data_IF_087731858173
#
_entry.id   IF_087731858173
#
_cell.length_a   1.000
_cell.length_b   1.000
_cell.length_c   1.000
_cell.angle_alpha   90.00
_cell.angle_beta   90.00
_cell.angle_gamma   90.00
#
_symmetry.space_group_name_H-M   'P 1'
#
loop_
_entity.id
_entity.type
_entity.pdbx_description
1 polymer ?
#
# COMPACT_ATOMS: atom_id res chain seq x y z
N UNK A 1 47.34 -49.16 12.53
CA UNK A 1 45.73 -49.71 12.18
C UNK A 1 45.27 -48.55 13.26
N UNK A 2 45.06 -48.59 14.25
CA UNK A 2 44.77 -47.24 15.08
C UNK A 2 44.21 -46.05 14.87
N UNK A 3 45.33 -45.46 14.11
CA UNK A 3 45.67 -43.78 13.62
C UNK A 3 44.54 -43.55 12.69
N UNK A 4 44.35 -44.68 11.50
CA UNK A 4 43.65 -44.50 10.64
C UNK A 4 41.89 -44.40 10.63
N UNK A 5 41.35 -44.82 11.95
CA UNK A 5 40.45 -44.74 12.53
C UNK A 5 39.99 -42.98 13.00
N UNK A 6 41.18 -42.47 13.63
CA UNK A 6 40.79 -41.60 14.78
C UNK A 6 40.79 -40.25 13.59
N UNK A 7 41.08 -40.13 12.29
CA UNK A 7 40.94 -39.58 11.27
C UNK A 7 39.64 -39.55 10.15
N UNK A 8 39.28 -40.81 9.91
CA UNK A 8 37.80 -40.48 9.55
C UNK A 8 36.62 -40.20 10.88
N UNK A 9 36.87 -40.13 11.84
CA UNK A 9 36.21 -39.68 13.01
C UNK A 9 36.36 -37.95 12.79
N UNK A 10 37.45 -37.52 12.67
CA UNK A 10 37.72 -36.30 13.30
C UNK A 10 36.84 -35.41 11.55
N UNK A 11 36.59 -36.08 10.12
CA UNK A 11 36.75 -35.78 9.11
C UNK A 11 35.33 -35.92 9.12
N UNK A 12 34.68 -36.51 9.04
CA UNK A 12 33.00 -36.87 10.19
C UNK A 12 32.66 -35.68 10.45
N UNK A 13 33.25 -35.27 11.68
CA UNK A 13 32.86 -34.39 12.88
C UNK A 13 32.95 -32.77 11.60
N UNK A 14 33.77 -32.98 11.37
CA UNK A 14 34.19 -31.79 10.32
C UNK A 14 33.05 -31.55 9.21
N UNK A 15 33.12 -32.14 8.66
CA UNK A 15 31.44 -32.50 7.70
C UNK A 15 30.46 -31.90 7.80
N UNK A 16 30.04 -32.58 9.41
CA UNK A 16 28.80 -32.61 10.07
C UNK A 16 28.35 -30.97 10.40
N UNK A 17 29.77 -30.39 11.19
CA UNK A 17 30.17 -28.81 11.22
C UNK A 17 29.36 -27.96 10.24
N UNK A 18 30.39 -27.85 9.05
CA UNK A 18 30.36 -27.24 8.08
C UNK A 18 28.08 -27.15 7.49
N UNK A 19 28.58 -28.77 7.11
CA UNK A 19 26.85 -28.70 6.67
C UNK A 19 26.21 -28.02 7.99
N UNK A 20 26.21 -28.08 9.38
CA UNK A 20 24.99 -27.49 9.96
C UNK A 20 24.83 -25.62 9.69
N UNK A 21 26.73 -25.49 9.53
CA UNK A 21 26.44 -24.16 9.19
C UNK A 21 25.91 -23.35 8.01
N UNK A 22 26.38 -24.65 6.89
CA UNK A 22 25.33 -24.14 5.66
C UNK A 22 23.74 -24.00 5.88
N UNK A 23 23.54 -24.59 6.38
CA UNK A 23 21.81 -24.92 6.58
C UNK A 23 21.34 -23.92 7.66
N UNK A 24 22.30 -23.73 8.52
CA UNK A 24 21.61 -22.38 9.04
C UNK A 24 21.76 -20.81 8.45
N UNK A 25 22.92 -20.81 7.73
CA UNK A 25 22.81 -19.91 6.80
C UNK A 25 21.88 -19.39 5.87
N UNK A 26 21.25 -20.78 5.33
CA UNK A 26 20.30 -20.70 4.22
C UNK A 26 19.25 -20.35 4.93
N UNK A 27 18.83 -21.26 6.02
CA UNK A 27 17.41 -20.95 6.54
C UNK A 27 17.41 -19.14 7.27
N UNK A 28 18.59 -18.72 7.39
CA UNK A 28 18.39 -17.46 8.24
C UNK A 28 18.07 -16.34 6.58
N UNK A 29 18.84 -16.30 5.52
CA UNK A 29 18.41 -15.90 4.27
C UNK A 29 17.29 -16.22 3.95
N UNK A 30 16.49 -17.89 3.59
CA UNK A 30 15.09 -17.97 3.20
C UNK A 30 14.45 -16.90 4.60
N UNK A 31 14.11 -16.88 5.72
CA UNK A 31 13.32 -15.96 6.31
C UNK A 31 13.38 -14.74 6.61
N UNK A 32 14.82 -14.48 6.21
CA UNK A 32 14.72 -12.54 5.64
C UNK A 32 14.56 -12.82 4.10
N UNK A 33 14.26 -13.29 3.37
CA UNK A 33 13.47 -13.27 2.32
C UNK A 33 12.16 -13.30 2.50
N UNK A 34 11.51 -14.16 2.81
CA UNK A 34 10.16 -13.92 3.05
C UNK A 34 9.65 -12.79 3.64
N UNK A 35 10.54 -12.13 4.97
CA UNK A 35 9.76 -11.01 5.63
C UNK A 35 9.93 -9.84 4.79
N UNK A 36 11.22 -9.47 3.55
CA UNK A 36 11.20 -8.97 2.98
C UNK A 36 9.90 -8.65 2.25
N UNK A 37 9.72 -9.87 1.37
CA UNK A 37 8.63 -9.95 0.25
C UNK A 37 7.14 -9.76 1.12
N UNK A 38 6.94 -10.07 2.45
CA UNK A 38 5.80 -9.66 2.68
C UNK A 38 5.54 -8.02 3.36
N UNK A 39 6.97 -7.20 3.69
CA UNK A 39 7.08 -5.97 3.69
C UNK A 39 6.74 -4.94 2.49
N UNK A 40 7.35 -5.64 0.93
CA UNK A 40 6.93 -5.10 -0.01
C UNK A 40 5.28 -5.25 -0.58
N UNK A 41 5.01 -7.04 -0.33
CA UNK A 41 3.51 -6.99 -0.36
C UNK A 41 2.25 -6.07 0.07
N UNK A 42 2.56 -5.67 1.48
CA UNK A 42 2.30 -4.69 2.26
C UNK A 42 1.96 -3.26 1.31
N UNK A 43 3.41 -2.78 1.42
CA UNK A 43 3.79 -1.53 0.58
C UNK A 43 2.86 -1.21 -0.90
N UNK A 44 3.10 -2.59 -1.67
CA UNK A 44 2.55 -2.52 -2.63
C UNK A 44 0.81 -2.56 -2.37
N UNK A 45 0.12 -3.03 -1.91
CA UNK A 45 -1.62 -3.35 -1.39
C UNK A 45 -1.44 -2.24 -1.12
N UNK A 46 -1.07 -0.97 -0.16
CA UNK A 46 -1.10 0.11 0.14
C UNK A 46 -1.29 0.75 -0.89
N UNK A 47 -0.13 0.86 -2.02
CA UNK A 47 -0.37 1.74 -3.10
C UNK A 47 -1.44 1.44 -3.98
N UNK A 48 -1.73 0.46 -4.11
CA UNK A 48 -2.97 -0.19 -5.16
C UNK A 48 -4.62 0.71 -4.55
N UNK A 49 -4.70 0.44 -3.21
CA UNK A 49 -5.46 1.05 -2.64
C UNK A 49 -5.48 2.49 -2.47
N UNK A 50 -4.38 3.31 -2.78
CA UNK A 50 -4.87 4.42 -3.05
C UNK A 50 -4.80 5.19 -4.36
N UNK A 51 -4.09 4.01 -4.89
CA UNK A 51 -5.04 4.75 -6.34
C UNK A 51 -6.18 4.44 -6.48
N UNK A 52 -6.54 3.35 -6.58
CA UNK A 52 -8.69 3.35 -6.26
C UNK A 52 -8.71 4.46 -5.98
N UNK A 53 -8.52 5.12 -4.43
CA UNK A 53 -9.73 6.06 -3.69
C UNK A 53 -9.18 7.18 -4.49
N UNK A 54 -7.96 7.27 -4.94
CA UNK A 54 -7.62 8.37 -6.13
C UNK A 54 -8.47 8.41 -7.44
N UNK A 55 -9.14 7.11 -7.61
CA UNK A 55 -9.46 7.39 -9.02
C UNK A 55 -10.90 7.34 -9.17
N UNK A 56 -11.72 7.11 -7.61
CA UNK A 56 -12.62 7.27 -7.33
C UNK A 56 -13.37 8.80 -7.09
N UNK A 57 -12.22 9.12 -6.68
CA UNK A 57 -12.57 10.56 -6.18
C UNK A 57 -12.66 11.53 -6.84
N UNK A 58 -11.81 10.94 -8.37
CA UNK A 58 -11.21 11.98 -9.19
C UNK A 58 -12.69 11.73 -10.13
N UNK A 59 -13.39 10.68 -9.68
CA UNK A 59 -14.72 10.38 -10.68
C UNK A 59 -15.99 10.61 -10.38
N UNK A 60 -15.67 11.35 -8.83
CA UNK A 60 -16.78 11.76 -8.31
C UNK A 60 -16.43 13.39 -8.42
N UNK A 61 -15.42 13.91 -8.30
CA UNK A 61 -15.08 15.51 -8.48
C UNK A 61 -15.47 16.24 -9.75
N UNK A 62 -15.16 14.67 -11.05
CA UNK A 62 -15.32 15.63 -11.83
C UNK A 62 -16.77 14.95 -12.54
N UNK A 63 -17.88 14.15 -12.19
CA UNK A 63 -19.11 14.38 -11.95
C UNK A 63 -19.84 15.23 -11.29
N UNK A 64 -19.11 16.12 -9.94
CA UNK A 64 -19.75 17.25 -9.13
C UNK A 64 -20.10 18.36 -10.67
N UNK A 65 -21.22 19.43 -10.08
CA UNK A 65 -21.47 20.87 -10.93
C UNK A 65 -20.42 21.45 -9.77
N UNK A 66 -20.48 21.77 -8.60
CA UNK A 66 -19.35 22.81 -7.95
C UNK A 66 -19.73 22.00 -6.50
N UNK A 67 -18.27 22.71 -6.12
CA UNK A 67 -18.34 22.32 -4.69
C UNK A 67 -18.82 23.79 -3.74
N UNK A 68 -19.67 23.05 -2.95
CA UNK A 68 -20.55 24.04 -2.37
C UNK A 68 -19.68 24.26 -0.75
N UNK A 69 -18.67 23.47 -0.30
CA UNK A 69 -17.84 23.93 0.59
C UNK A 69 -16.41 23.18 0.88
N UNK A 70 -16.23 23.55 1.95
CA UNK A 70 -14.47 22.66 2.07
C UNK A 70 -14.27 22.60 4.02
N UNK A 71 -14.64 21.71 4.41
CA UNK A 71 -14.08 21.89 6.00
C UNK A 71 -12.33 21.52 6.02
N UNK A 72 -11.66 22.63 7.04
CA UNK A 72 -10.07 22.42 6.88
C UNK A 72 -9.76 21.55 8.18
N UNK A 73 -8.90 20.95 8.21
CA UNK A 73 -8.21 20.26 9.01
C UNK A 73 -8.60 21.32 10.06
N UNK A 74 -8.18 22.68 10.40
CA UNK A 74 -8.40 22.99 11.49
C UNK A 74 -9.94 23.40 11.99
N UNK A 75 -10.70 22.46 11.43
CA UNK A 75 -12.41 22.55 11.28
C UNK A 75 -13.06 24.15 10.91
N UNK A 76 -12.74 24.74 10.02
CA UNK A 76 -12.43 26.09 9.38
C UNK A 76 -13.20 25.80 8.30
N UNK A 77 -14.50 26.39 7.83
CA UNK A 77 -15.40 26.14 6.74
C UNK A 77 -15.04 27.35 5.78
N UNK A 78 -14.16 26.29 4.52
CA UNK A 78 -14.30 27.63 3.45
C UNK A 78 -15.10 27.42 2.12
N UNK A 79 -16.44 28.51 2.42
CA UNK A 79 -17.34 28.74 0.78
C UNK A 79 -16.83 29.23 -0.64
N UNK A 80 -15.56 30.03 -0.28
CA UNK A 80 -14.87 30.75 -1.73
C UNK A 80 -13.59 30.10 -1.60
N UNK A 81 -12.85 29.72 -2.98
CA UNK A 81 -11.86 29.24 -3.31
C UNK A 81 -10.95 30.48 -3.92
N UNK A 82 -9.57 30.60 -3.16
CA UNK A 82 -8.47 31.72 -3.67
C UNK A 82 -7.91 30.22 -4.82
N UNK A 83 -7.53 30.99 -6.15
CA UNK A 83 -6.85 30.72 -7.06
C UNK A 83 -5.35 30.34 -6.50
N UNK A 84 -4.67 29.19 -6.80
CA UNK A 84 -3.05 29.74 -6.22
C UNK A 84 -2.80 28.70 -4.64
N UNK A 85 -4.15 28.73 -4.20
CA UNK A 85 -3.75 28.58 -2.50
C UNK A 85 -4.00 26.86 -2.35
N UNK A 86 -3.18 26.48 -1.79
CA UNK A 86 -3.30 25.10 -1.44
C UNK A 86 -4.02 24.89 -0.02
N UNK A 87 -5.46 24.46 0.56
CA UNK A 87 -5.76 24.20 1.90
C UNK A 87 -5.61 22.26 2.35
N UNK A 88 -5.45 22.49 3.41
CA UNK A 88 -5.50 21.35 4.07
C UNK A 88 -6.66 20.93 4.55
N UNK A 89 -7.76 19.71 3.79
CA UNK A 89 -8.72 19.73 3.92
C UNK A 89 -9.09 18.28 4.31
N UNK A 90 -10.13 18.59 5.04
CA UNK A 90 -10.82 17.45 6.19
C UNK A 90 -11.84 16.62 5.20
N UNK A 91 -12.60 17.50 4.63
CA UNK A 91 -14.00 17.24 3.65
C UNK A 91 -14.36 18.10 3.23
N UNK A 92 -14.46 17.67 1.66
CA UNK A 92 -15.24 18.55 0.71
C UNK A 92 -16.48 18.02 0.76
N UNK A 93 -17.21 19.13 0.04
CA UNK A 93 -19.29 19.24 0.18
C UNK A 93 -19.50 19.46 -1.40
N UNK A 94 -19.73 18.24 -2.09
CA UNK A 94 -20.06 18.54 -3.61
C UNK A 94 -21.53 18.27 -4.13
N UNK A 95 -22.23 19.33 -4.74
CA UNK A 95 -23.75 19.25 -5.74
C UNK A 95 -22.71 18.18 -6.51
N UNK A 96 -23.90 17.42 -7.12
CA UNK A 96 -24.12 16.85 -7.93
C UNK A 96 -25.34 16.81 -9.06
N UNK A 97 -24.86 16.45 -10.63
CA UNK A 97 -26.21 16.77 -11.40
C UNK A 97 -27.26 15.41 -10.85
N UNK A 98 -28.13 16.01 -10.91
CA UNK A 98 -30.11 14.87 -10.36
C UNK A 98 -30.07 14.19 -11.72
N UNK A 99 -29.91 12.73 -11.71
CA UNK A 99 -30.31 12.04 -12.76
C UNK A 99 -31.78 12.31 -13.08
N UNK A 100 -33.30 13.39 -12.14
CA UNK A 100 -33.88 13.41 -12.94
C UNK A 100 -34.19 14.40 -13.76
N UNK A 101 -33.48 15.35 -14.10
CA UNK A 101 -33.86 16.35 -15.64
C UNK A 101 -33.80 15.39 -16.42
N UNK A 102 -33.57 14.48 -16.88
CA UNK A 102 -33.28 13.62 -18.21
C UNK A 102 -35.29 13.02 -18.13
N UNK A 103 -35.27 12.30 -17.20
CA UNK A 103 -36.85 11.54 -17.61
C UNK A 103 -38.23 12.82 -17.77
N UNK A 104 -37.92 14.01 -18.16
CA UNK A 104 -39.00 15.23 -18.39
C UNK A 104 -39.16 15.82 -19.68
N UNK A 105 -37.75 15.44 -20.45
CA UNK A 105 -37.89 15.68 -21.86
C UNK A 105 -38.06 14.92 -22.79
N UNK A 106 -38.56 13.65 -22.46
CA UNK A 106 -39.46 12.75 -23.18
C UNK A 106 -40.52 12.71 -23.75
N UNK A 107 -41.37 13.21 -22.49
CA UNK A 107 -42.94 13.08 -22.72
C UNK A 107 -43.53 15.10 -22.97
N UNK A 108 -42.60 15.69 -23.77
CA UNK A 108 -43.41 16.71 -24.70
C UNK A 108 -43.16 16.88 -25.99
#
# INVERSE_FOLDING_TARGET
MKARQGYILLEVIVCTFIMSMLIMVLYSVTISAINTKDNIEDKIELNQQAEEMEYHIKNIVENSINIINITTTDNEVIETLQENKTYNVLSIKLNFKSDDENINSKNK
#
